data_IF_897211577357
#
_entry.id   IF_897211577357
#
_cell.length_a   1.000
_cell.length_b   1.000
_cell.length_c   1.000
_cell.angle_alpha   90.00
_cell.angle_beta   90.00
_cell.angle_gamma   90.00
#
_symmetry.space_group_name_H-M   'P 1'
#
loop_
_entity.id
_entity.type
_entity.pdbx_description
1 polymer ?
#
# COMPACT_ATOMS: atom_id res chain seq x y z
N UNK A 1 9.17 -47.39 -51.99
CA UNK A 1 9.61 -45.85 -51.50
C UNK A 1 9.12 -45.88 -50.27
N UNK A 2 9.58 -45.56 -49.45
CA UNK A 2 9.03 -44.97 -47.72
C UNK A 2 10.36 -45.23 -47.00
N UNK A 3 11.11 -44.18 -46.89
CA UNK A 3 12.43 -43.49 -46.01
C UNK A 3 11.49 -43.16 -44.85
N UNK A 4 11.55 -43.97 -43.42
CA UNK A 4 10.72 -43.58 -42.46
C UNK A 4 11.89 -42.32 -42.11
N UNK A 5 10.88 -41.36 -41.40
CA UNK A 5 11.79 -40.11 -41.27
C UNK A 5 12.39 -40.67 -39.96
N UNK A 6 13.70 -40.02 -39.95
CA UNK A 6 14.91 -40.24 -39.31
C UNK A 6 14.66 -39.88 -37.90
N UNK A 7 15.25 -40.28 -36.76
CA UNK A 7 14.62 -39.88 -35.49
C UNK A 7 15.35 -38.75 -35.34
N UNK A 8 16.19 -37.78 -36.01
CA UNK A 8 16.25 -36.57 -35.35
C UNK A 8 14.81 -35.75 -36.54
N UNK A 9 14.80 -36.25 -37.38
CA UNK A 9 13.38 -35.05 -37.62
C UNK A 9 12.19 -35.52 -36.90
N UNK A 10 12.14 -36.33 -36.41
CA UNK A 10 11.01 -36.87 -35.61
C UNK A 10 11.23 -35.78 -34.37
N UNK A 11 12.18 -35.84 -33.64
CA UNK A 11 12.59 -34.71 -32.85
C UNK A 11 12.58 -33.24 -32.87
N UNK A 12 12.82 -33.36 -33.97
CA UNK A 12 12.79 -31.67 -34.68
C UNK A 12 11.25 -31.05 -35.53
N UNK A 13 10.61 -32.20 -35.09
CA UNK A 13 9.23 -31.64 -35.77
C UNK A 13 8.40 -31.63 -34.41
N UNK A 14 8.59 -32.31 -33.17
CA UNK A 14 8.22 -32.76 -31.74
C UNK A 14 8.65 -31.23 -31.10
N UNK A 15 9.59 -30.64 -31.54
CA UNK A 15 10.13 -29.13 -30.83
C UNK A 15 9.68 -28.13 -31.37
N UNK A 16 9.29 -28.32 -33.24
CA UNK A 16 8.81 -26.93 -33.40
C UNK A 16 7.20 -26.95 -33.01
N UNK A 17 6.57 -28.28 -32.44
CA UNK A 17 5.42 -28.18 -32.01
C UNK A 17 5.09 -27.68 -30.99
N UNK A 18 6.45 -28.05 -29.90
CA UNK A 18 6.65 -27.44 -28.27
C UNK A 18 6.51 -26.17 -28.37
N UNK A 19 7.69 -25.48 -29.35
CA UNK A 19 8.17 -24.52 -29.81
C UNK A 19 6.50 -23.17 -30.14
N UNK A 20 5.42 -24.26 -30.99
CA UNK A 20 4.34 -23.31 -31.33
C UNK A 20 2.97 -23.08 -30.35
N UNK A 21 3.49 -24.34 -29.94
CA UNK A 21 2.15 -24.23 -28.56
C UNK A 21 3.11 -23.19 -27.16
N UNK A 22 3.90 -23.03 -26.98
CA UNK A 22 4.79 -22.26 -26.06
C UNK A 22 4.45 -20.57 -26.57
N UNK A 23 4.44 -20.48 -27.49
CA UNK A 23 4.04 -18.92 -28.76
C UNK A 23 3.01 -19.11 -28.56
N UNK A 24 1.70 -19.91 -28.89
CA UNK A 24 0.41 -19.44 -28.08
C UNK A 24 0.16 -19.32 -27.13
N UNK A 25 1.14 -19.84 -26.25
CA UNK A 25 0.34 -19.67 -24.61
C UNK A 25 0.97 -18.05 -24.38
N UNK A 26 2.16 -17.80 -24.58
CA UNK A 26 2.85 -16.43 -24.27
C UNK A 26 2.16 -15.50 -25.06
N UNK A 27 1.19 -15.59 -25.91
CA UNK A 27 0.90 -14.90 -26.61
C UNK A 27 -0.53 -14.49 -25.84
N UNK A 28 -1.12 -15.63 -25.11
CA UNK A 28 -2.50 -15.50 -24.33
C UNK A 28 -2.03 -15.07 -22.75
N UNK A 29 -0.80 -14.55 -22.65
CA UNK A 29 -0.07 -14.70 -20.99
C UNK A 29 0.03 -12.85 -20.86
N UNK A 30 -0.47 -12.90 -19.49
CA UNK A 30 -0.83 -11.28 -19.57
C UNK A 30 0.33 -11.09 -17.72
N UNK A 31 1.69 -10.68 -18.53
CA UNK A 31 2.36 -10.53 -17.01
C UNK A 31 2.09 -9.27 -16.70
N UNK A 32 1.85 -9.42 -15.04
CA UNK A 32 1.39 -8.15 -14.04
C UNK A 32 2.77 -8.02 -13.27
N UNK A 33 3.26 -6.77 -13.00
CA UNK A 33 4.36 -6.49 -12.33
C UNK A 33 3.41 -5.64 -10.87
N UNK A 34 3.81 -5.91 -9.82
CA UNK A 34 3.43 -5.80 -8.36
C UNK A 34 4.53 -4.96 -7.84
N UNK A 35 4.68 -3.18 -7.97
CA UNK A 35 5.80 -2.19 -7.56
C UNK A 35 5.31 -1.54 -6.33
N UNK A 36 5.95 -1.03 -5.68
CA UNK A 36 5.50 -0.19 -4.22
C UNK A 36 6.78 -0.35 -2.99
N UNK A 37 6.43 0.75 -2.05
CA UNK A 37 7.00 0.48 -1.21
C UNK A 37 7.03 -0.44 -0.16
N UNK A 38 7.89 -1.28 0.91
CA UNK A 38 7.70 -1.84 1.81
C UNK A 38 6.35 -1.68 2.49
N UNK A 39 5.67 -3.01 2.70
CA UNK A 39 4.06 -2.69 3.71
C UNK A 39 3.31 -1.89 2.95
N UNK A 40 3.17 -2.14 1.73
CA UNK A 40 2.31 -1.39 0.68
C UNK A 40 0.90 -2.24 0.23
N UNK A 41 0.98 -3.81 0.94
CA UNK A 41 0.24 -4.32 0.39
C UNK A 41 0.30 -5.32 -0.84
N UNK A 42 1.54 -5.55 -1.49
CA UNK A 42 1.91 -6.08 -2.83
C UNK A 42 1.12 -7.37 -1.95
N UNK A 43 1.75 -8.19 -1.67
CA UNK A 43 1.68 -9.78 -1.37
C UNK A 43 0.79 -9.79 -0.92
N UNK A 44 -0.53 -8.90 -0.11
CA UNK A 44 -1.60 -9.41 0.12
C UNK A 44 -2.76 -9.46 -1.19
N UNK A 45 -2.35 -8.87 -1.55
CA UNK A 45 -3.25 -8.40 -3.38
C UNK A 45 -2.70 -9.96 -4.15
N UNK A 46 -1.64 -10.72 -3.84
CA UNK A 46 -0.83 -11.50 -4.32
C UNK A 46 -1.86 -13.02 -3.49
N UNK A 47 -1.99 -13.11 -2.32
CA UNK A 47 -2.92 -13.76 -1.42
C UNK A 47 -4.58 -14.02 -1.83
N UNK A 48 -4.49 -12.65 -2.00
CA UNK A 48 -6.05 -12.52 -2.48
C UNK A 48 -6.33 -13.06 -3.89
N UNK A 49 -5.43 -13.06 -5.14
CA UNK A 49 -5.46 -13.60 -5.79
C UNK A 49 -5.59 -15.19 -6.10
N UNK A 50 -4.90 -15.37 -5.26
CA UNK A 50 -4.81 -16.92 -4.69
C UNK A 50 -6.05 -17.53 -4.47
N UNK A 51 -6.84 -17.09 -3.26
CA UNK A 51 -8.35 -17.06 -2.92
C UNK A 51 -9.00 -17.05 -3.88
N UNK A 52 -9.27 -16.32 -4.79
CA UNK A 52 -10.29 -15.51 -5.93
C UNK A 52 -10.13 -16.63 -7.05
N UNK A 53 -8.75 -17.14 -7.25
CA UNK A 53 -8.98 -17.71 -8.80
C UNK A 53 -7.58 -19.25 -9.00
N UNK A 54 -7.31 -19.50 -7.24
CA UNK A 54 -6.56 -21.13 -7.63
C UNK A 54 -7.28 -21.53 -6.09
N UNK A 55 -8.01 -21.70 -5.85
CA UNK A 55 -9.10 -22.43 -5.01
C UNK A 55 -8.81 -22.14 -3.42
N UNK A 56 -8.24 -21.17 -2.93
CA UNK A 56 -7.88 -21.04 -1.49
C UNK A 56 -7.11 -21.80 -1.02
N UNK A 57 -6.49 -21.79 0.09
CA UNK A 57 -5.22 -22.48 0.77
C UNK A 57 -5.80 -23.60 0.94
N UNK A 58 -4.92 -24.50 0.85
CA UNK A 58 -5.35 -25.70 1.48
C UNK A 58 -5.30 -25.87 2.90
N UNK A 59 -5.38 -26.92 3.81
CA UNK A 59 -5.27 -27.05 4.89
C UNK A 59 -3.96 -27.39 5.77
N UNK A 60 -3.13 -27.91 4.98
CA UNK A 60 -1.35 -27.87 5.06
C UNK A 60 -0.46 -26.73 5.22
N UNK A 61 -1.26 -25.48 3.69
CA UNK A 61 -0.55 -24.26 4.05
C UNK A 61 -1.41 -23.50 4.85
N UNK A 62 -2.55 -24.00 5.35
CA UNK A 62 -3.03 -22.66 6.25
C UNK A 62 -2.39 -23.57 7.78
N UNK A 63 -2.21 -24.89 7.66
CA UNK A 63 -1.20 -24.59 8.97
C UNK A 63 0.12 -24.37 9.14
N UNK A 64 1.19 -24.05 7.85
CA UNK A 64 2.25 -23.36 7.26
C UNK A 64 1.77 -21.60 8.17
N UNK A 65 0.75 -21.37 8.57
CA UNK A 65 1.31 -19.93 8.81
C UNK A 65 0.86 -19.39 10.16
N UNK A 66 0.80 -21.01 10.96
CA UNK A 66 0.49 -20.82 12.45
C UNK A 66 1.84 -20.39 13.04
N UNK A 67 3.13 -20.87 12.55
CA UNK A 67 4.20 -20.20 12.94
C UNK A 67 4.44 -18.86 12.69
N UNK A 68 4.21 -18.47 11.54
CA UNK A 68 4.45 -16.97 11.31
C UNK A 68 2.88 -15.97 11.79
N UNK A 69 2.05 -16.62 12.40
CA UNK A 69 0.97 -15.69 13.26
C UNK A 69 1.89 -15.68 14.10
N UNK A 70 2.29 -16.85 15.35
CA UNK A 70 2.59 -16.75 16.28
C UNK A 70 4.00 -15.62 16.13
N UNK A 71 4.85 -16.06 15.57
CA UNK A 71 5.99 -14.73 15.62
C UNK A 71 5.91 -13.55 15.15
N UNK A 72 4.45 -13.26 14.42
CA UNK A 72 3.93 -11.54 14.02
C UNK A 72 3.23 -11.32 15.58
N UNK A 73 2.84 -11.93 16.24
CA UNK A 73 1.57 -11.89 17.77
C UNK A 73 2.75 -11.03 18.42
N UNK A 74 3.66 -12.52 18.80
CA UNK A 74 4.86 -12.12 19.27
C UNK A 74 5.81 -10.96 19.68
N UNK A 75 6.37 -10.20 18.01
CA UNK A 75 6.93 -9.61 17.52
C UNK A 75 5.98 -7.84 18.14
N UNK A 76 4.98 -7.91 17.30
CA UNK A 76 3.76 -6.63 17.76
C UNK A 76 3.74 -6.34 19.33
N UNK A 77 3.96 -7.51 20.07
CA UNK A 77 3.70 -6.94 21.71
C UNK A 77 5.10 -6.82 22.02
N UNK A 78 5.90 -7.17 21.48
CA UNK A 78 7.55 -6.58 21.70
C UNK A 78 8.08 -5.26 21.74
N UNK A 79 7.46 -4.90 20.04
CA UNK A 79 7.66 -3.80 19.77
C UNK A 79 6.99 -2.70 20.34
N UNK A 80 5.87 -2.91 21.14
CA UNK A 80 4.81 -2.30 22.28
C UNK A 80 5.47 -1.79 23.22
N UNK A 81 5.87 -2.77 23.81
CA UNK A 81 6.89 -3.24 25.23
C UNK A 81 8.04 -2.26 25.24
N UNK A 82 8.45 -2.04 24.36
CA UNK A 82 9.85 -1.48 23.86
C UNK A 82 9.88 -0.15 23.46
N UNK A 83 8.41 0.07 23.22
CA UNK A 83 7.80 1.37 22.69
C UNK A 83 7.76 2.48 23.97
N UNK A 84 7.12 1.43 24.59
CA UNK A 84 6.89 1.86 26.29
C UNK A 84 7.64 2.79 26.92
N UNK A 85 8.90 2.21 26.82
CA UNK A 85 10.24 2.92 27.30
C UNK A 85 10.73 4.10 26.37
N UNK A 86 10.41 4.16 25.19
CA UNK A 86 11.18 5.39 24.67
C UNK A 86 10.19 6.41 24.76
N UNK A 87 8.62 5.96 24.57
CA UNK A 87 7.92 7.05 25.02
C UNK A 87 7.58 7.49 26.37
N UNK A 88 8.40 6.40 27.33
CA UNK A 88 8.16 7.39 29.28
C UNK A 88 6.69 6.68 29.30
N UNK A 89 5.69 5.99 28.83
CA UNK A 89 4.61 5.27 29.08
C UNK A 89 4.43 4.46 30.14
N UNK A 90 3.93 4.61 31.05
CA UNK A 90 4.42 3.84 32.60
C UNK A 90 2.86 2.57 32.13
N UNK A 91 3.23 1.61 33.03
CA UNK A 91 2.05 0.78 32.69
C UNK A 91 0.61 1.26 34.04
N UNK A 92 -0.32 0.22 33.25
CA UNK A 92 -1.65 0.85 34.16
C UNK A 92 -1.48 -0.33 35.35
N UNK A 93 -1.16 -1.07 35.33
CA UNK A 93 -0.76 -2.16 36.34
C UNK A 93 0.92 -2.43 36.58
N UNK A 94 1.38 -2.52 37.75
CA UNK A 94 2.77 -2.06 38.06
C UNK A 94 3.43 -3.78 38.50
N UNK A 95 2.15 -4.64 38.27
CA UNK A 95 3.29 -5.98 37.59
C UNK A 95 3.41 -6.24 36.84
N UNK A 96 2.56 -5.81 35.59
CA UNK A 96 2.63 -5.56 34.38
C UNK A 96 4.45 -5.17 33.60
N UNK A 97 4.97 -4.82 34.32
CA UNK A 97 6.91 -4.76 34.64
C UNK A 97 6.99 -5.84 34.26
N UNK A 98 6.57 -7.00 35.48
CA UNK A 98 7.21 -8.09 35.38
C UNK A 98 7.17 -8.86 34.38
N UNK A 99 5.90 -8.91 34.14
CA UNK A 99 5.54 -9.36 33.01
C UNK A 99 6.22 -9.10 31.33
N UNK A 100 6.14 -8.11 31.51
CA UNK A 100 7.26 -7.77 29.97
C UNK A 100 8.24 -7.81 30.13
N UNK A 101 8.98 -7.93 31.37
CA UNK A 101 10.47 -8.36 31.68
C UNK A 101 10.61 -9.77 31.61
N UNK A 102 9.63 -10.57 31.83
CA UNK A 102 9.34 -12.38 31.30
C UNK A 102 8.84 -12.55 29.84
N UNK A 103 8.72 -11.77 29.12
CA UNK A 103 8.20 -11.41 28.06
C UNK A 103 9.89 -11.76 26.65
N UNK A 104 10.24 -10.67 27.32
CA UNK A 104 12.09 -10.46 26.65
C UNK A 104 12.28 -11.77 27.49
N UNK A 105 12.08 -12.19 28.30
CA UNK A 105 13.32 -13.32 28.38
C UNK A 105 12.85 -14.66 27.91
N UNK A 106 11.47 -14.90 27.61
CA UNK A 106 10.74 -15.80 27.00
C UNK A 106 10.78 -16.08 25.38
N UNK A 107 10.92 -14.28 24.95
CA UNK A 107 11.35 -14.73 23.39
C UNK A 107 13.10 -14.70 22.98
N UNK A 108 13.59 -14.88 24.11
CA UNK A 108 15.35 -15.00 23.50
C UNK A 108 15.37 -16.57 23.76
N UNK A 109 14.47 -17.07 24.46
CA UNK A 109 14.75 -18.90 24.77
C UNK A 109 14.01 -19.66 23.80
N UNK A 110 12.59 -19.45 23.48
CA UNK A 110 11.58 -20.17 23.18
C UNK A 110 12.16 -19.97 21.81
N UNK A 111 11.72 -21.82 20.67
CA UNK A 111 11.64 -21.73 19.44
C UNK A 111 10.87 -20.50 19.02
N UNK A 112 11.65 -20.13 17.71
CA UNK A 112 11.19 -19.12 16.87
C UNK A 112 9.42 -19.36 16.56
N UNK A 113 8.31 -19.02 16.20
CA UNK A 113 6.66 -19.53 15.90
C UNK A 113 6.40 -20.19 16.65
N UNK A 114 6.81 -20.48 18.21
CA UNK A 114 6.04 -21.38 18.99
C UNK A 114 5.14 -20.28 19.76
N UNK A 115 4.41 -20.81 20.75
CA UNK A 115 3.51 -20.25 21.46
C UNK A 115 3.07 -20.82 22.99
N UNK A 116 3.73 -21.03 23.63
CA UNK A 116 3.76 -21.90 24.83
C UNK A 116 2.76 -20.79 25.37
N UNK A 117 1.93 -21.48 26.90
CA UNK A 117 0.33 -21.24 27.48
C UNK A 117 1.55 -20.20 28.54
N UNK A 118 2.40 -20.31 28.79
CA UNK A 118 3.00 -18.91 30.09
C UNK A 118 3.09 -17.67 28.67
N UNK A 119 3.56 -18.20 27.29
CA UNK A 119 4.22 -16.71 27.02
C UNK A 119 2.32 -16.09 26.44
N UNK A 120 1.60 -16.82 26.20
CA UNK A 120 0.32 -16.12 25.46
C UNK A 120 -0.61 -15.77 26.83
N UNK A 121 -0.73 -16.09 27.97
CA UNK A 121 -1.04 -15.92 29.78
C UNK A 121 -0.54 -14.74 29.36
N UNK A 122 0.66 -14.40 29.35
CA UNK A 122 1.57 -12.94 29.34
C UNK A 122 0.97 -11.92 28.51
N UNK A 123 1.11 -12.12 27.09
CA UNK A 123 0.99 -11.25 26.40
C UNK A 123 -0.74 -10.77 26.04
N UNK A 124 -1.83 -11.93 26.62
CA UNK A 124 -2.47 -11.69 27.40
C UNK A 124 -3.31 -10.36 28.64
N UNK A 125 -2.11 -10.47 29.38
CA UNK A 125 -2.53 -9.72 30.32
C UNK A 125 -1.70 -8.42 30.31
N UNK A 126 -0.69 -8.27 29.16
CA UNK A 126 -0.14 -7.05 29.04
C UNK A 126 -0.98 -6.35 27.88
N UNK A 127 -1.62 -6.99 27.08
CA UNK A 127 -3.16 -6.82 25.89
C UNK A 127 -3.78 -5.34 26.85
N UNK A 128 -4.56 -6.12 27.85
CA UNK A 128 -5.50 -5.48 28.58
C UNK A 128 -4.98 -4.63 29.65
N UNK A 129 -3.79 -4.26 29.31
CA UNK A 129 -3.22 -2.86 30.44
C UNK A 129 -3.60 -1.70 29.79
N UNK A 130 -3.95 -0.65 30.56
CA UNK A 130 -3.98 0.70 29.96
C UNK A 130 -2.86 1.59 29.48
N UNK A 131 -1.81 1.21 30.18
CA UNK A 131 -0.84 1.68 29.64
C UNK A 131 -0.02 1.28 27.58
N UNK A 132 -0.07 -0.20 28.08
CA UNK A 132 -0.07 -0.97 26.42
C UNK A 132 -0.87 -0.54 25.66
N UNK A 133 -2.55 -0.52 26.09
CA UNK A 133 -3.64 0.24 24.95
C UNK A 133 -2.65 1.40 24.58
N UNK A 134 -2.64 3.06 25.72
CA UNK A 134 -1.54 3.94 25.58
C UNK A 134 -0.87 3.96 24.44
N UNK A 135 0.28 3.12 24.58
CA UNK A 135 1.39 2.98 23.81
C UNK A 135 0.71 2.96 22.10
N UNK A 136 -0.39 1.70 22.34
CA UNK A 136 -0.39 1.39 20.60
C UNK A 136 -1.51 2.46 19.95
N UNK A 137 -2.20 3.24 20.85
CA UNK A 137 -2.83 4.12 20.07
C UNK A 137 -1.58 5.38 19.90
N UNK A 138 -0.24 5.11 20.00
CA UNK A 138 0.49 6.13 19.35
C UNK A 138 1.25 5.40 18.42
N UNK A 139 1.05 4.09 17.90
CA UNK A 139 1.55 3.11 16.90
C UNK A 139 2.02 3.85 15.70
N UNK A 140 1.63 5.38 15.18
CA UNK A 140 2.46 6.14 14.05
C UNK A 140 4.36 6.68 14.38
N UNK A 141 4.33 6.54 16.11
CA UNK A 141 5.69 6.75 16.42
C UNK A 141 6.80 6.21 16.60
N UNK A 142 6.48 4.81 16.11
CA UNK A 142 7.11 3.43 16.55
C UNK A 142 6.90 2.62 15.08
N UNK A 143 7.79 1.95 14.86
CA UNK A 143 7.56 0.68 13.95
C UNK A 143 6.93 -0.43 14.21
N UNK A 144 5.70 -0.84 13.90
CA UNK A 144 4.76 -1.64 14.28
C UNK A 144 3.67 -2.10 13.52
N UNK A 145 3.28 -2.86 13.34
CA UNK A 145 2.68 -3.83 12.04
C UNK A 145 1.09 -3.41 12.14
N UNK A 146 0.54 -3.28 10.95
CA UNK A 146 -0.77 -2.86 10.89
C UNK A 146 -1.74 -4.15 11.66
N UNK A 147 -1.74 -4.91 11.34
CA UNK A 147 -1.66 -6.45 11.86
C UNK A 147 -1.99 -6.28 13.24
N UNK A 148 -1.19 -5.70 13.97
CA UNK A 148 -1.17 -5.75 15.63
C UNK A 148 -1.93 -5.75 16.11
N UNK A 149 -2.93 -5.22 16.29
CA UNK A 149 -3.85 -5.19 16.90
C UNK A 149 -5.27 -5.73 16.40
N UNK A 150 -5.25 -6.48 15.25
CA UNK A 150 -5.98 -7.59 15.26
C UNK A 150 -5.85 -9.15 15.77
N UNK A 151 -4.41 -9.42 15.74
CA UNK A 151 -4.12 -10.82 16.74
C UNK A 151 -3.89 -11.10 18.00
N UNK A 152 -3.60 -9.36 18.70
CA UNK A 152 -3.08 -9.37 20.40
C UNK A 152 -4.77 -9.53 20.78
N UNK A 153 -5.94 -8.54 20.09
CA UNK A 153 -6.99 -8.63 20.12
C UNK A 153 -7.73 -10.12 20.66
N UNK A 154 -7.71 -10.90 19.49
CA UNK A 154 -8.01 -12.69 19.04
C UNK A 154 -7.29 -13.48 20.17
N UNK A 155 -6.18 -13.04 20.79
CA UNK A 155 -4.90 -13.52 20.91
C UNK A 155 -5.64 -15.70 21.77
N UNK A 156 -6.77 -15.56 22.12
CA UNK A 156 -7.51 -16.67 22.69
C UNK A 156 -8.00 -17.20 21.45
N UNK A 157 -8.26 -17.33 20.36
CA UNK A 157 -8.59 -18.08 19.29
C UNK A 157 -7.33 -18.33 18.79
N UNK A 158 -6.56 -17.62 18.69
CA UNK A 158 -5.11 -18.40 18.08
C UNK A 158 -4.49 -19.26 18.59
N UNK A 159 -4.41 -19.19 20.12
CA UNK A 159 -4.16 -20.46 21.15
C UNK A 159 -4.89 -21.71 21.75
N UNK A 160 -5.74 -22.10 21.03
CA UNK A 160 -7.31 -22.90 20.81
C UNK A 160 -6.54 -24.33 20.69
N UNK A 161 -6.27 -25.06 21.36
CA UNK A 161 -5.71 -26.42 20.98
C UNK A 161 -6.63 -26.66 19.48
N UNK A 162 -5.91 -27.25 19.00
CA UNK A 162 -6.22 -27.43 17.43
C UNK A 162 -7.11 -25.93 16.23
N UNK A 163 -6.39 -25.02 16.35
CA UNK A 163 -6.58 -23.90 15.96
C UNK A 163 -6.14 -24.15 14.28
N UNK A 164 -7.06 -23.43 13.76
CA UNK A 164 -6.52 -23.44 12.15
C UNK A 164 -6.56 -21.91 11.52
N UNK A 165 -6.03 -21.50 11.08
CA UNK A 165 -6.00 -19.99 10.29
C UNK A 165 -6.88 -19.64 9.15
N UNK A 166 -7.59 -18.91 9.53
CA UNK A 166 -8.42 -18.25 8.53
C UNK A 166 -8.10 -17.63 7.29
N UNK A 167 -8.52 -17.48 6.30
CA UNK A 167 -7.98 -16.72 5.46
C UNK A 167 -7.99 -15.30 5.93
N UNK A 168 -8.49 -14.63 6.44
CA UNK A 168 -8.43 -13.34 6.80
C UNK A 168 -6.65 -13.43 7.92
N UNK A 169 -6.54 -14.31 8.64
CA UNK A 169 -5.57 -14.69 9.25
C UNK A 169 -4.45 -14.70 8.43
N UNK A 170 -4.14 -15.10 7.25
CA UNK A 170 -3.37 -15.85 6.14
C UNK A 170 -3.43 -14.31 5.75
N UNK A 171 -4.28 -13.57 5.02
CA UNK A 171 -4.10 -12.48 4.18
C UNK A 171 -3.73 -11.11 5.51
N UNK A 172 -3.55 -11.17 7.05
CA UNK A 172 -3.14 -10.29 7.74
C UNK A 172 -2.30 -10.48 8.00
N UNK A 173 -1.28 -11.67 7.70
CA UNK A 173 0.04 -12.14 8.24
C UNK A 173 1.62 -11.41 7.27
N UNK A 174 2.28 -11.42 7.87
CA UNK A 174 3.32 -10.25 7.35
C UNK A 174 4.65 -11.54 7.51
N UNK A 175 5.05 -11.25 5.93
CA UNK A 175 6.12 -12.38 5.77
C UNK A 175 6.74 -11.20 4.60
N UNK A 176 8.04 -11.08 5.26
CA UNK A 176 9.08 -9.67 4.25
C UNK A 176 9.00 -10.41 3.09
N UNK A 177 8.96 -10.16 1.91
CA UNK A 177 9.38 -10.47 0.74
C UNK A 177 10.21 -10.65 0.18
N UNK A 178 11.49 -11.37 0.39
CA UNK A 178 12.95 -11.39 -0.79
C UNK A 178 13.31 -11.91 -2.11
N UNK A 179 13.35 -10.95 -2.59
CA UNK A 179 13.63 -11.65 -4.49
C UNK A 179 12.47 -11.57 -4.77
N UNK A 180 11.89 -12.30 -5.96
CA UNK A 180 10.72 -12.19 -6.98
C UNK A 180 9.98 -13.13 -6.28
N UNK A 181 8.67 -13.40 -6.35
CA UNK A 181 7.75 -14.57 -6.16
C UNK A 181 7.20 -14.25 -7.45
N UNK A 182 6.73 -15.58 -8.02
CA UNK A 182 6.04 -15.55 -8.93
C UNK A 182 4.90 -16.39 -9.05
N UNK A 183 3.28 -15.48 -8.98
CA UNK A 183 2.38 -16.99 -9.04
C UNK A 183 1.45 -16.44 -10.86
N UNK A 184 1.03 -17.59 -10.96
CA UNK A 184 0.54 -18.34 -11.88
C UNK A 184 -1.29 -18.14 -11.93
N UNK A 185 -2.48 -17.38 -12.49
CA UNK A 185 -3.11 -17.67 -12.55
C UNK A 185 -4.55 -17.86 -14.00
N UNK A 186 -5.27 -18.61 -14.00
CA UNK A 186 -6.01 -18.17 -15.35
C UNK A 186 -7.46 -17.46 -15.09
N UNK A 187 -7.37 -16.55 -15.71
CA UNK A 187 -8.90 -15.78 -15.81
C UNK A 187 -9.44 -15.21 -17.43
N UNK A 188 -11.00 -15.73 -17.19
CA UNK A 188 -11.49 -15.54 -19.07
C UNK A 188 -10.44 -16.25 -20.06
N UNK A 189 -10.40 -17.21 -20.01
CA UNK A 189 -9.15 -18.15 -20.59
C UNK A 189 -7.80 -17.35 -21.30
N UNK A 190 -7.43 -16.34 -19.93
CA UNK A 190 -6.44 -15.86 -20.53
C UNK A 190 -5.46 -16.45 -19.51
N UNK A 191 -3.94 -16.53 -19.23
CA UNK A 191 -3.05 -16.75 -18.05
C UNK A 191 -2.27 -15.95 -17.45
N UNK A 192 -2.46 -15.23 -16.48
CA UNK A 192 -2.16 -14.63 -15.72
C UNK A 192 -0.72 -14.96 -15.08
N UNK A 193 0.61 -13.78 -15.12
CA UNK A 193 1.86 -13.91 -14.47
C UNK A 193 1.71 -13.30 -13.89
N UNK A 194 1.62 -13.13 -12.12
CA UNK A 194 1.79 -11.62 -11.51
C UNK A 194 3.26 -12.52 -10.49
N UNK A 195 3.40 -10.89 -10.59
CA UNK A 195 5.63 -10.77 -10.21
C UNK A 195 5.17 -9.95 -9.32
N UNK A 196 5.53 -10.87 -7.50
CA UNK A 196 5.67 -9.75 -6.78
C UNK A 196 6.91 -9.67 -6.38
N UNK A 197 7.54 -8.46 -5.95
CA UNK A 197 9.11 -8.34 -5.64
C UNK A 197 9.09 -7.79 -4.18
N UNK A 198 9.98 -7.66 -3.79
CA UNK A 198 10.51 -6.93 -2.13
C UNK A 198 10.27 -5.20 -1.97
N UNK A 199 9.73 -4.81 -1.50
CA UNK A 199 9.58 -3.40 -1.82
C UNK A 199 10.24 -2.43 -0.96
N UNK A 200 11.03 -3.02 -0.07
CA UNK A 200 12.26 -2.30 0.58
C UNK A 200 13.16 -1.70 0.13
N UNK A 201 14.16 -0.96 0.55
CA UNK A 201 15.17 -0.48 -0.51
C UNK A 201 16.53 -1.31 -0.94
N UNK A 202 16.54 -2.48 0.00
CA UNK A 202 17.44 -3.22 -0.13
C UNK A 202 17.04 -4.01 -1.60
N UNK A 203 15.78 -4.35 -1.98
CA UNK A 203 15.15 -5.35 -2.89
C UNK A 203 15.27 -4.83 -4.18
N UNK A 204 14.85 -3.29 -4.21
CA UNK A 204 14.75 -3.01 -5.14
C UNK A 204 15.60 -2.95 -6.64
N UNK A 205 17.02 -3.32 -6.15
CA UNK A 205 17.85 -3.52 -7.70
C UNK A 205 17.62 -5.06 -8.26
N UNK A 206 16.85 -5.53 -7.57
CA UNK A 206 16.18 -7.15 -8.31
C UNK A 206 15.02 -6.97 -9.39
N UNK A 207 14.53 -5.67 -8.84
CA UNK A 207 13.11 -5.55 -9.44
C UNK A 207 13.42 -5.63 -11.20
N UNK A 208 14.68 -5.36 -11.63
CA UNK A 208 14.98 -5.36 -12.98
C UNK A 208 14.74 -6.94 -13.92
N UNK A 209 15.06 -7.67 -13.07
CA UNK A 209 14.83 -9.27 -13.31
C UNK A 209 13.35 -9.51 -13.93
N UNK A 210 12.37 -8.75 -13.85
CA UNK A 210 10.99 -8.65 -14.41
C UNK A 210 10.45 -7.67 -15.01
N UNK A 211 11.43 -6.40 -15.59
CA UNK A 211 10.56 -5.62 -16.28
C UNK A 211 10.75 -5.86 -17.46
N UNK A 212 11.05 -7.31 -18.51
CA UNK A 212 10.89 -7.41 -19.51
C UNK A 212 9.28 -8.22 -19.99
N UNK A 213 8.88 -7.50 -21.04
CA UNK A 213 7.60 -7.79 -21.56
C UNK A 213 6.56 -7.93 -20.41
N UNK A 214 6.49 -7.10 -19.47
CA UNK A 214 5.90 -6.47 -18.39
C UNK A 214 4.16 -5.70 -19.65
N UNK A 215 3.04 -6.63 -19.29
CA UNK A 215 1.21 -5.92 -19.74
C UNK A 215 1.13 -5.15 -19.10
N UNK A 216 1.05 -5.04 -17.67
CA UNK A 216 0.77 -4.29 -17.02
C UNK A 216 1.63 -3.97 -15.57
N UNK A 217 1.77 -2.92 -14.78
CA UNK A 217 2.28 -2.39 -13.37
C UNK A 217 1.37 -2.10 -12.71
N UNK A 218 1.06 -2.96 -11.88
CA UNK A 218 0.08 -2.50 -10.30
C UNK A 218 1.06 -1.38 -9.39
N UNK A 219 1.33 -0.49 -9.36
CA UNK A 219 1.54 0.21 -8.30
C UNK A 219 1.10 0.38 -6.78
N UNK A 220 1.41 0.15 -6.18
CA UNK A 220 0.44 0.11 -4.69
C UNK A 220 1.24 0.97 -3.45
N UNK A 221 0.36 1.87 -2.96
CA UNK A 221 0.33 2.87 -2.27
C UNK A 221 -0.06 2.68 -0.95
N UNK A 222 0.38 2.56 -0.01
CA UNK A 222 -0.32 2.82 1.40
C UNK A 222 -0.72 4.58 1.63
N UNK A 223 -2.04 4.35 1.63
CA UNK A 223 -2.78 5.68 2.26
C UNK A 223 -2.22 5.95 3.90
N UNK A 224 -2.21 4.98 4.67
CA UNK A 224 -2.17 5.03 5.66
C UNK A 224 -0.60 5.50 6.73
N UNK A 225 0.17 5.52 5.54
CA UNK A 225 1.43 5.63 5.94
C UNK A 225 2.13 7.43 5.97
N UNK A 226 0.76 8.16 5.53
CA UNK A 226 1.22 9.53 6.18
C UNK A 226 1.99 10.13 6.98
N UNK A 227 1.64 9.68 8.15
CA UNK A 227 2.19 10.21 9.68
C UNK A 227 3.24 9.25 10.08
N UNK A 228 3.70 8.60 9.20
CA UNK A 228 4.95 7.44 9.86
C UNK A 228 6.38 7.72 9.00
N UNK A 229 7.46 6.96 9.42
CA UNK A 229 8.73 7.11 9.06
C UNK A 229 9.00 5.84 8.58
N UNK A 230 10.18 5.41 7.33
CA UNK A 230 10.68 4.37 6.81
C UNK A 230 11.46 3.43 7.98
N UNK A 231 11.23 2.35 7.72
CA UNK A 231 11.79 1.09 8.74
C UNK A 231 13.89 1.42 8.69
N UNK A 232 13.79 1.96 8.04
CA UNK A 232 15.62 1.76 6.56
C UNK A 232 15.51 3.20 7.04
N UNK A 233 15.01 4.27 7.41
CA UNK A 233 15.69 5.77 7.53
C UNK A 233 14.43 6.33 8.52
N UNK A 234 15.02 6.96 9.62
CA UNK A 234 13.42 7.43 10.24
C UNK A 234 13.40 9.17 10.30
N UNK A 235 14.76 9.69 9.40
CA UNK A 235 13.87 10.93 8.65
C UNK A 235 12.97 11.11 7.58
N UNK A 236 12.87 9.73 6.71
CA UNK A 236 11.89 10.29 5.59
C UNK A 236 10.57 9.27 6.01
N UNK A 237 9.65 10.10 5.23
CA UNK A 237 8.16 9.53 5.56
C UNK A 237 8.06 9.05 4.98
N UNK A 238 6.87 7.42 4.76
CA UNK A 238 6.96 6.53 3.99
C UNK A 238 6.29 6.79 3.08
N UNK A 239 5.10 7.98 3.05
CA UNK A 239 4.09 8.64 1.82
C UNK A 239 4.81 9.01 0.87
N UNK A 240 6.03 10.33 1.04
CA UNK A 240 7.32 10.70 0.53
C UNK A 240 7.85 9.82 -0.28
N UNK A 241 8.14 9.03 0.42
CA UNK A 241 9.21 7.99 -0.57
C UNK A 241 8.49 7.29 -1.66
N UNK A 242 7.06 6.84 -1.05
CA UNK A 242 5.89 6.32 -2.13
C UNK A 242 5.84 7.04 -3.11
N UNK A 243 6.20 8.74 -3.17
CA UNK A 243 5.73 9.52 -4.17
C UNK A 243 6.71 9.25 -5.13
N UNK A 244 8.08 9.75 -4.36
CA UNK A 244 8.98 9.51 -5.19
C UNK A 244 9.50 7.97 -5.92
N UNK A 245 9.08 7.20 -5.49
CA UNK A 245 9.68 6.08 -5.86
C UNK A 245 8.35 6.05 -7.34
N UNK A 246 7.03 5.92 -7.30
CA UNK A 246 5.92 6.05 -8.33
C UNK A 246 6.45 7.03 -9.05
N UNK A 247 6.92 8.38 -8.98
CA UNK A 247 7.41 9.25 -10.04
C UNK A 247 9.06 8.66 -10.94
N UNK A 248 9.42 8.09 -10.10
CA UNK A 248 10.80 7.39 -10.80
C UNK A 248 10.15 5.69 -11.46
N UNK A 249 9.25 5.00 -11.49
CA UNK A 249 8.30 4.14 -12.12
C UNK A 249 7.75 4.64 -13.28
N UNK A 250 6.93 6.07 -13.15
CA UNK A 250 6.22 6.53 -14.61
C UNK A 250 7.72 7.23 -15.66
N UNK A 251 9.06 7.43 -15.14
CA UNK A 251 10.07 7.93 -15.61
C UNK A 251 10.88 6.93 -15.96
N UNK A 252 10.90 5.76 -15.70
CA UNK A 252 11.64 4.30 -16.01
C UNK A 252 11.56 3.69 -17.86
N UNK A 253 12.60 4.10 -18.18
CA UNK A 253 12.93 3.89 -20.01
C UNK A 253 12.16 2.08 -20.34
N UNK A 254 12.12 1.44 -19.19
CA UNK A 254 11.38 0.25 -19.43
C UNK A 254 9.96 0.19 -19.84
N UNK A 255 9.61 1.04 -19.12
CA UNK A 255 8.24 1.43 -18.91
C UNK A 255 7.41 2.12 -19.64
N UNK A 256 8.31 2.74 -20.65
CA UNK A 256 8.04 3.92 -21.80
C UNK A 256 6.42 3.91 -21.93
N UNK A 257 6.06 2.61 -22.67
CA UNK A 257 5.14 2.46 -23.34
C UNK A 257 3.75 1.20 -22.43
N UNK A 258 4.52 0.88 -21.16
CA UNK A 258 3.72 -0.65 -20.14
C UNK A 258 2.13 0.47 -19.54
N UNK A 259 1.52 0.05 -19.39
CA UNK A 259 0.52 0.48 -18.29
C UNK A 259 0.27 0.53 -16.97
N UNK A 260 0.09 1.48 -16.56
CA UNK A 260 0.58 1.77 -14.97
C UNK A 260 -0.96 2.19 -14.11
N UNK A 261 -1.05 0.67 -13.60
CA UNK A 261 -2.88 1.10 -12.63
C UNK A 261 -2.03 1.17 -10.84
N UNK A 262 -2.66 2.53 -10.34
CA UNK A 262 -2.39 2.66 -8.96
C UNK A 262 -3.50 2.74 -7.79
N UNK A 263 -2.90 1.76 -7.37
CA UNK A 263 -4.02 1.06 -5.92
C UNK A 263 -3.70 2.07 -4.88
N UNK A 264 -4.68 2.53 -4.12
CA UNK A 264 -4.53 2.98 -3.15
C UNK A 264 -5.12 2.46 -1.95
N UNK A 265 -4.28 1.65 -1.30
CA UNK A 265 -4.32 0.76 -0.43
C UNK A 265 -5.03 1.19 1.14
N UNK A 266 -4.94 0.48 2.11
CA UNK A 266 -5.12 0.76 3.47
C UNK A 266 -5.55 1.69 3.80
N UNK A 267 -7.41 2.23 2.79
CA UNK A 267 -8.15 3.22 3.22
C UNK A 267 -8.84 3.20 4.50
N UNK A 268 -9.17 2.07 4.69
CA UNK A 268 -9.90 1.63 5.75
C UNK A 268 -9.14 1.86 7.42
N UNK A 269 -7.57 1.85 7.64
CA UNK A 269 -6.95 2.17 8.36
C UNK A 269 -6.72 3.70 7.94
N UNK A 270 -6.07 4.72 7.07
CA UNK A 270 -6.28 5.67 6.79
C UNK A 270 -7.55 6.52 7.36
N UNK A 271 -8.72 5.78 7.13
CA UNK A 271 -10.10 6.85 7.56
C UNK A 271 -9.99 6.67 9.38
N UNK A 272 -9.28 5.94 9.78
CA UNK A 272 -9.52 6.16 11.16
C UNK A 272 -8.03 7.12 12.00
N UNK A 273 -7.01 6.76 11.26
CA UNK A 273 -5.76 7.48 11.68
C UNK A 273 -5.96 8.88 11.23
N UNK A 274 -6.79 9.25 9.91
CA UNK A 274 -7.11 10.94 9.66
C UNK A 274 -8.09 11.77 10.94
N UNK A 275 -8.81 10.50 11.89
CA UNK A 275 -9.54 11.82 12.80
C UNK A 275 -8.88 12.15 13.78
N UNK A 276 -7.77 11.03 14.17
CA UNK A 276 -6.38 11.42 15.64
C UNK A 276 -5.17 12.62 14.57
N UNK A 277 -4.54 12.30 13.57
CA UNK A 277 -3.50 12.76 13.20
C UNK A 277 -3.56 13.63 12.10
N UNK A 278 -3.40 15.09 11.93
CA UNK A 278 -3.82 15.58 10.69
C UNK A 278 -2.91 15.62 9.67
N UNK A 279 -3.14 15.49 8.27
CA UNK A 279 -2.68 15.70 6.90
C UNK A 279 -1.54 16.29 7.05
N UNK A 280 -1.45 17.96 7.62
CA UNK A 280 -0.38 18.17 7.73
C UNK A 280 1.29 17.62 8.07
N UNK A 281 1.36 16.86 8.35
CA UNK A 281 1.98 16.15 8.78
C UNK A 281 3.31 15.58 7.54
N UNK A 282 2.16 15.25 6.59
CA UNK A 282 3.01 14.78 5.05
C UNK A 282 2.57 16.20 4.34
N UNK A 283 1.73 16.89 4.39
CA UNK A 283 1.97 17.75 3.35
C UNK A 283 1.16 19.18 3.77
N UNK A 284 1.99 19.89 4.40
CA UNK A 284 1.96 21.23 5.25
C UNK A 284 1.12 22.25 4.96
N UNK A 285 1.64 22.47 3.58
CA UNK A 285 0.06 23.59 2.79
C UNK A 285 -1.32 22.71 2.58
N UNK A 286 -1.31 21.83 3.38
CA UNK A 286 -3.12 21.38 3.53
C UNK A 286 -3.51 21.79 4.47
N UNK A 287 -4.21 23.34 4.24
CA UNK A 287 -4.89 24.09 5.22
C UNK A 287 -6.17 23.61 5.91
N UNK A 288 -6.74 22.58 4.83
CA UNK A 288 -8.17 22.32 5.29
C UNK A 288 -8.83 23.39 5.50
N UNK A 289 -9.20 24.00 4.40
CA UNK A 289 -10.06 25.00 4.55
C UNK A 289 -11.87 24.85 4.45
N UNK A 290 -12.36 25.00 5.42
CA UNK A 290 -13.90 24.58 5.74
C UNK A 290 -14.29 23.48 7.69
N UNK A 291 -13.14 23.90 8.03
CA UNK A 291 -13.70 23.39 9.53
C UNK A 291 -13.66 21.87 9.45
N UNK A 292 -13.82 20.55 8.84
CA UNK A 292 -14.08 19.46 8.42
C UNK A 292 -12.73 18.69 7.73
N UNK A 293 -11.64 18.52 8.60
CA UNK A 293 -11.06 17.06 8.15
C UNK A 293 -11.75 15.57 7.64
N UNK A 294 -13.03 16.00 6.68
CA UNK A 294 -13.91 14.76 5.88
C UNK A 294 -12.80 14.21 4.94
N UNK A 295 -12.72 12.83 5.18
CA UNK A 295 -12.22 11.89 5.13
C UNK A 295 -12.06 11.88 3.87
N UNK A 296 -13.47 12.35 2.78
CA UNK A 296 -13.45 12.44 1.47
C UNK A 296 -12.40 13.25 0.42
N UNK A 297 -12.32 14.53 1.49
CA UNK A 297 -11.67 15.50 0.88
C UNK A 297 -10.33 15.14 1.05
N UNK A 298 -9.40 14.83 2.35
CA UNK A 298 -8.29 14.04 2.47
C UNK A 298 -7.74 13.28 1.09
N UNK A 299 -8.63 12.36 1.22
CA UNK A 299 -8.61 11.58 -0.59
C UNK A 299 -8.46 12.04 -1.25
N UNK A 300 -9.27 13.12 -2.17
CA UNK A 300 -9.23 13.68 -3.05
C UNK A 300 -7.87 14.23 -3.15
N UNK A 301 -7.39 14.96 -1.52
CA UNK A 301 -6.32 15.39 -2.07
C UNK A 301 -4.90 14.67 -2.18
N UNK A 302 -4.77 13.78 -1.65
CA UNK A 302 -3.64 12.32 -1.38
C UNK A 302 -3.75 12.02 -3.66
N UNK A 303 -4.75 11.57 -3.42
CA UNK A 303 -5.32 11.35 -5.21
C UNK A 303 -4.90 12.24 -6.04
N UNK A 304 -5.15 13.59 -5.90
CA UNK A 304 -4.79 14.43 -6.73
C UNK A 304 -3.09 14.69 -6.52
N UNK A 305 -2.43 14.66 -5.63
CA UNK A 305 -0.48 14.07 -5.60
C UNK A 305 -0.29 13.37 -6.42
N UNK A 306 -0.90 12.11 -6.17
CA UNK A 306 -0.65 10.96 -7.34
C UNK A 306 -0.96 11.45 -8.61
N UNK A 307 -2.00 11.80 -8.91
CA UNK A 307 -1.92 12.58 -10.41
C UNK A 307 -1.44 13.49 -10.74
N UNK A 308 -0.92 14.42 -9.87
CA UNK A 308 -0.21 15.13 -10.09
C UNK A 308 1.28 14.97 -10.83
N UNK A 309 1.71 13.61 -9.78
CA UNK A 309 3.22 13.13 -10.18
C UNK A 309 3.20 12.22 -11.80
N UNK A 310 1.55 11.71 -11.35
CA UNK A 310 1.67 10.36 -12.88
C UNK A 310 1.43 11.58 -14.00
N UNK A 311 1.00 12.64 -14.08
CA UNK A 311 0.48 13.89 -15.47
C UNK A 311 2.40 13.96 -15.81
N UNK A 312 3.25 14.32 -15.14
CA UNK A 312 4.25 14.69 -15.83
C UNK A 312 4.97 13.71 -16.40
N UNK A 313 4.41 12.63 -16.68
CA UNK A 313 4.72 11.22 -17.80
C UNK A 313 4.50 12.15 -19.30
N UNK A 314 5.07 11.98 -20.01
CA UNK A 314 5.11 12.15 -21.51
C UNK A 314 4.01 11.14 -22.23
N UNK A 315 3.98 10.22 -21.71
CA UNK A 315 3.01 9.52 -22.02
C UNK A 315 1.34 8.99 -21.02
N UNK A 316 0.93 10.41 -20.36
CA UNK A 316 -0.13 10.68 -20.52
C UNK A 316 -0.50 12.02 -21.17
N UNK A 317 0.53 12.37 -21.62
CA UNK A 317 -0.07 13.93 -22.64
C UNK A 317 0.09 13.46 -24.50
N UNK A 318 0.31 12.33 -24.55
CA UNK A 318 0.14 11.98 -26.17
C UNK A 318 0.03 11.25 -26.47
N UNK A 319 -1.75 10.41 -27.11
CA UNK A 319 -1.93 9.63 -28.29
C UNK A 319 -2.21 7.81 -27.89
N UNK A 320 -3.48 7.55 -28.09
CA UNK A 320 -3.53 5.93 -28.82
C UNK A 320 -2.92 5.89 -29.74
N UNK A 321 -2.39 4.74 -28.43
CA UNK A 321 -1.96 3.86 -29.12
C UNK A 321 -2.27 2.30 -28.44
N UNK A 322 -2.72 1.73 -29.45
CA UNK A 322 -3.64 0.48 -29.21
C UNK A 322 -3.19 -0.65 -28.38
N UNK A 323 -3.22 -0.81 -27.22
CA UNK A 323 -2.57 -2.29 -26.64
C UNK A 323 -3.40 -3.49 -27.87
N UNK A 324 -2.72 -4.94 -27.38
CA UNK A 324 -3.21 -5.87 -28.43
C UNK A 324 -4.67 -6.00 -27.84
N UNK A 325 -5.85 -6.41 -28.84
CA UNK A 325 -7.10 -6.27 -28.95
C UNK A 325 -7.51 -7.34 -27.92
N UNK A 326 -6.62 -8.00 -27.47
CA UNK A 326 -7.60 -9.47 -26.50
C UNK A 326 -6.57 -8.82 -24.89
N UNK A 327 -6.23 -8.15 -24.51
CA UNK A 327 -5.81 -8.01 -23.62
C UNK A 327 -6.58 -6.84 -22.57
N UNK A 328 -6.94 -5.70 -23.12
CA UNK A 328 -7.72 -4.73 -23.36
C UNK A 328 -8.68 -4.50 -22.04
N UNK A 329 -9.84 -5.55 -21.82
CA UNK A 329 -10.82 -5.63 -21.08
C UNK A 329 -10.38 -6.39 -19.89
N UNK A 330 -8.89 -7.12 -20.32
CA UNK A 330 -9.42 -8.42 -18.77
C UNK A 330 -8.31 -8.15 -17.64
N UNK A 331 -7.58 -7.03 -17.66
CA UNK A 331 -6.72 -6.64 -16.61
C UNK A 331 -7.79 -5.94 -15.65
N UNK A 332 -8.72 -4.57 -16.39
CA UNK A 332 -9.53 -3.72 -15.65
C UNK A 332 -10.64 -5.29 -14.96
N UNK A 333 -11.03 -5.96 -16.16
CA UNK A 333 -11.92 -7.00 -15.82
C UNK A 333 -11.58 -7.46 -14.10
N UNK A 334 -10.31 -8.01 -14.60
CA UNK A 334 -9.57 -9.18 -13.06
C UNK A 334 -9.44 -8.34 -11.87
N UNK A 335 -9.12 -6.76 -12.16
CA UNK A 335 -9.03 -5.78 -10.60
C UNK A 335 -11.13 -5.48 -10.16
N UNK A 336 -11.47 -5.49 -11.13
CA UNK A 336 -12.81 -5.14 -10.71
C UNK A 336 -13.25 -6.42 -10.25
N UNK A 337 -13.13 -7.62 -10.50
CA UNK A 337 -13.56 -8.67 -9.37
C UNK A 337 -12.42 -8.84 -8.16
N UNK A 338 -11.02 -8.49 -8.10
CA UNK A 338 -10.52 -8.23 -7.12
C UNK A 338 -11.47 -7.50 -5.97
N UNK A 339 -11.85 -6.07 -6.50
CA UNK A 339 -12.56 -4.97 -5.90
C UNK A 339 -13.80 -5.59 -5.05
N UNK A 340 -14.46 -6.75 -5.99
CA UNK A 340 -15.76 -7.32 -5.20
C UNK A 340 -15.89 -8.01 -3.98
N UNK A 341 -14.07 -8.44 -3.82
CA UNK A 341 -13.91 -9.66 -2.86
C UNK A 341 -13.43 -8.79 -1.71
N UNK A 342 -12.58 -7.73 -2.11
CA UNK A 342 -11.86 -6.63 -1.17
C UNK A 342 -13.13 -6.11 -0.51
N UNK A 343 -12.67 -5.38 0.76
CA UNK A 343 -13.51 -5.42 1.82
C UNK A 343 -14.02 -3.70 0.88
N UNK A 344 -15.28 -3.85 1.66
CA UNK A 344 -16.06 -2.37 1.46
C UNK A 344 -15.55 -0.87 0.90
N UNK A 345 -14.60 -0.67 0.16
CA UNK A 345 -13.84 0.51 0.40
C UNK A 345 -12.81 0.62 -0.14
N UNK A 346 -11.95 -0.34 -1.10
CA UNK A 346 -11.23 0.13 -1.95
C UNK A 346 -11.90 0.48 -3.51
N UNK A 347 -11.40 1.77 -3.84
CA UNK A 347 -11.80 2.22 -5.07
C UNK A 347 -11.00 2.54 -6.05
N UNK A 348 -10.76 2.18 -7.50
CA UNK A 348 -9.89 2.02 -8.73
C UNK A 348 -9.87 3.64 -9.14
N UNK A 349 -8.48 3.89 -9.38
CA UNK A 349 -8.07 5.19 -10.38
C UNK A 349 -7.33 4.53 -11.03
N UNK A 350 -7.47 4.35 -12.40
CA UNK A 350 -6.98 3.83 -13.96
C UNK A 350 -6.45 5.49 -13.91
N UNK A 351 -4.98 5.32 -14.15
CA UNK A 351 -4.56 6.87 -14.83
C UNK A 351 -4.51 6.24 -16.49
N UNK A 352 -5.38 6.79 -17.48
CA UNK A 352 -5.27 6.95 -18.75
C UNK A 352 -6.91 6.39 -19.52
N UNK A 353 -8.19 6.56 -18.51
CA UNK A 353 -9.37 6.42 -19.64
C UNK A 353 -10.35 7.32 -19.02
N UNK A 354 -9.92 8.75 -18.34
CA UNK A 354 -10.98 9.87 -18.51
C UNK A 354 -10.69 10.84 -18.52
N UNK A 355 -10.76 12.12 -19.49
CA UNK A 355 -10.79 13.37 -19.60
C UNK A 355 -11.43 14.00 -18.57
N UNK A 356 -10.35 14.26 -17.60
CA UNK A 356 -10.72 15.37 -16.82
C UNK A 356 -10.98 16.81 -17.19
N UNK A 357 -12.19 16.71 -17.36
CA UNK A 357 -12.33 18.47 -18.57
C UNK A 357 -11.73 19.60 -17.54
N UNK A 358 -10.35 20.00 -17.86
CA UNK A 358 -10.05 21.45 -17.68
C UNK A 358 -11.29 22.09 -17.52
N UNK A 359 -11.76 22.58 -16.76
CA UNK A 359 -13.12 23.92 -16.58
C UNK A 359 -13.95 23.62 -15.47
N UNK A 360 -14.49 22.67 -14.72
CA UNK A 360 -15.32 23.36 -13.62
C UNK A 360 -14.41 23.43 -11.74
N UNK A 361 -14.52 24.48 -11.44
CA UNK A 361 -13.69 24.92 -10.46
C UNK A 361 -12.58 25.83 -10.75
N UNK A 362 -12.48 26.78 -11.83
CA UNK A 362 -11.86 28.37 -11.61
C UNK A 362 -13.55 29.09 -10.47
N UNK A 363 -12.77 29.68 -9.32
CA UNK A 363 -13.95 30.27 -8.83
C UNK A 363 -14.76 31.30 -9.61
N UNK A 364 -15.95 31.58 -9.73
CA UNK A 364 -17.00 32.14 -10.60
C UNK A 364 -16.20 34.00 -9.94
N UNK A 365 -15.78 34.65 -10.34
CA UNK A 365 -15.88 35.85 -9.96
C UNK A 365 -17.25 36.42 -10.41
N UNK A 366 -18.11 37.03 -9.71
CA UNK A 366 -19.38 37.23 -9.66
C UNK A 366 -19.56 38.61 -10.27
N UNK A 367 -20.36 38.78 -11.13
CA UNK A 367 -20.72 40.32 -11.55
C UNK A 367 -21.53 41.42 -10.63
N UNK A 368 -20.49 42.41 -10.87
CA UNK A 368 -21.22 43.31 -10.83
C UNK A 368 -22.47 43.95 -9.76
N UNK A 369 -22.08 44.93 -8.98
CA UNK A 369 -22.70 46.16 -8.92
C UNK A 369 -22.05 47.37 -7.74
N UNK A 370 -21.45 48.39 -8.60
CA UNK A 370 -20.95 49.48 -8.35
C UNK A 370 -22.65 50.50 -8.12
N UNK A 371 -22.62 51.67 -6.77
CA UNK A 371 -23.23 52.63 -7.70
C UNK A 371 -22.59 53.52 -8.03
N UNK A 372 -23.03 54.30 -8.42
CA UNK A 372 -22.88 55.67 -8.89
C UNK A 372 -24.05 56.73 -8.11
N UNK A 373 -23.56 58.11 -7.93
CA UNK A 373 -22.80 58.98 -7.69
C UNK A 373 -23.42 60.02 -6.63
N UNK A 374 -22.79 60.80 -6.22
CA UNK A 374 -22.67 62.74 -5.97
C UNK A 374 -21.77 63.02 -5.70
N UNK A 375 -21.33 64.37 -6.23
CA UNK A 375 -20.20 64.94 -6.44
C UNK A 375 -20.95 66.18 -5.51
N UNK A 376 -20.68 67.28 -4.49
CA UNK A 376 -19.62 68.36 -4.89
C UNK A 376 -18.47 68.55 -3.92
N UNK A 377 -17.02 68.60 -4.96
CA UNK A 377 -16.17 69.20 -4.96
C UNK A 377 -15.34 70.50 -3.56
N UNK A 378 -14.33 70.65 -4.10
CA UNK A 378 -13.04 70.77 -3.33
C UNK A 378 -12.88 72.38 -2.90
N UNK A 379 -12.36 72.25 -1.62
CA UNK A 379 -11.43 73.35 -1.35
C UNK A 379 -10.43 73.17 -0.36
N UNK A 380 -9.23 73.84 -0.63
CA UNK A 380 -7.81 73.97 0.70
C UNK A 380 -7.52 72.78 1.75
N UNK A 381 -6.00 72.95 1.06
CA UNK A 381 -4.77 72.69 1.95
C UNK A 381 -4.99 73.74 3.06
N UNK A 382 -3.96 74.03 3.59
CA UNK A 382 -2.56 74.28 3.75
C UNK A 382 -1.82 73.14 5.17
N UNK A 383 -0.60 73.12 5.28
CA UNK A 383 0.06 72.48 6.08
C UNK A 383 -0.11 72.38 7.87
N UNK A 384 0.79 71.35 8.27
CA UNK A 384 2.14 71.28 9.00
C UNK A 384 2.38 70.35 9.25
N UNK A 385 4.34 69.71 9.19
CA UNK A 385 5.22 69.08 9.62
C UNK A 385 4.84 67.98 10.77
N UNK A 386 5.59 67.36 11.08
CA UNK A 386 6.56 66.99 11.53
C UNK A 386 7.21 65.21 11.94
N UNK A 387 7.99 64.93 11.37
CA UNK A 387 9.27 63.83 12.01
C UNK A 387 8.65 62.53 11.69
N UNK A 388 9.30 61.44 11.30
CA UNK A 388 10.69 60.64 11.90
C UNK A 388 9.98 60.09 13.36
N UNK A 389 10.26 58.73 13.43
CA UNK A 389 11.20 57.59 13.71
C UNK A 389 10.91 56.74 14.12
N UNK A 390 11.64 55.50 13.32
CA UNK A 390 12.34 54.91 13.33
C UNK A 390 11.57 53.03 14.72
N UNK A 391 12.06 52.10 14.31
CA UNK A 391 12.71 50.93 14.52
C UNK A 391 12.36 50.46 16.41
N UNK A 392 11.74 49.31 16.31
CA UNK A 392 11.96 48.30 17.07
C UNK A 392 11.63 46.79 16.53
#
# INVERSE_FOLDING_TARGET
MGAGASAEEKHSRELEKKLKEDGEKDARTVKLLLLGAGESGKSTIVKQMKIIHKDGYSLEECLEFITIIYSNTLQSMLAIVRAMSTLNIQYGDSARQDDARKLLHLSDTIEEGTMPKEMSDIIGRLWKDTGIQACFDRASEYQLNDSAGYYLSDLERLVTPGYVPTEQDVLRSRVKTTGIIETQFSFKDLNFRMFDVGGQRSERKKWIHCFEGVTCIIFIAALSAYDMVLVEDDEVNRMHESLHLFNSICNHRYFATTSIVLFLNKKDVFLEKIKKAHLSICFPDYDGEGGSSSPTRCRLLVVGCWWRVGCQHPAAATHQVAPAPHANNAVPALLTDHARFAHPGERWVTLGQHPWRRGEHQPRRGPHSLPRHQVPTPTTTPATTSSCSSWS
#
